data_IF_460301171918
#
_entry.id   IF_460301171918
#
_cell.length_a   1.000
_cell.length_b   1.000
_cell.length_c   1.000
_cell.angle_alpha   90.00
_cell.angle_beta   90.00
_cell.angle_gamma   90.00
#
_symmetry.space_group_name_H-M   'P 1'
#
loop_
_entity.id
_entity.type
_entity.pdbx_description
1 polymer ?
#
# COMPACT_ATOMS: atom_id res chain seq x y z
N UNK A 1 41.28 -24.85 12.75
CA UNK A 1 41.77 -23.77 11.32
C UNK A 1 42.32 -24.46 10.57
N UNK A 2 41.85 -24.14 9.34
CA UNK A 2 42.75 -24.70 8.10
C UNK A 2 43.80 -23.68 7.73
N UNK A 3 44.99 -24.66 7.72
CA UNK A 3 46.48 -24.10 7.63
C UNK A 3 46.59 -23.55 6.12
N UNK A 4 47.09 -22.23 6.25
CA UNK A 4 47.77 -21.93 4.67
C UNK A 4 49.13 -22.75 4.17
N UNK A 5 49.09 -23.34 2.94
CA UNK A 5 50.28 -23.64 2.28
C UNK A 5 50.31 -22.84 1.42
N UNK A 6 52.25 -22.82 1.88
CA UNK A 6 52.86 -21.40 0.44
C UNK A 6 53.01 -22.53 -0.92
N UNK A 7 52.59 -21.53 -1.97
CA UNK A 7 52.49 -21.69 -3.10
C UNK A 7 54.29 -21.62 -4.14
N UNK A 8 54.84 -22.35 -4.95
CA UNK A 8 55.28 -22.29 -5.67
C UNK A 8 55.61 -20.34 -6.06
N UNK A 9 54.51 -19.81 -6.26
CA UNK A 9 54.53 -18.31 -6.72
C UNK A 9 55.19 -17.70 -5.36
N UNK A 10 55.21 -17.82 -4.27
CA UNK A 10 55.59 -17.13 -3.14
C UNK A 10 54.30 -16.96 -2.12
N UNK A 11 53.24 -16.83 -2.86
CA UNK A 11 51.99 -16.70 -2.06
C UNK A 11 51.24 -17.78 -1.41
N UNK A 12 50.42 -17.31 -0.20
CA UNK A 12 50.06 -18.69 0.90
C UNK A 12 48.24 -18.48 0.28
N UNK A 13 47.82 -20.03 0.47
CA UNK A 13 46.70 -20.31 0.14
C UNK A 13 46.10 -21.60 1.28
N UNK A 14 44.79 -20.79 1.65
CA UNK A 14 44.12 -21.79 2.53
C UNK A 14 43.28 -22.56 1.76
N UNK A 15 42.29 -23.29 1.96
CA UNK A 15 40.98 -24.01 1.61
C UNK A 15 40.11 -24.03 2.59
N UNK A 16 39.16 -23.35 2.63
CA UNK A 16 37.96 -23.40 3.72
C UNK A 16 37.05 -24.81 3.68
N UNK A 17 36.60 -25.29 4.04
CA UNK A 17 35.10 -26.58 3.65
C UNK A 17 34.23 -25.84 3.88
N UNK A 18 33.15 -25.86 3.37
CA UNK A 18 31.86 -25.52 3.87
C UNK A 18 30.75 -26.40 4.34
N UNK A 19 30.99 -26.64 5.22
CA UNK A 19 29.89 -27.91 5.57
C UNK A 19 28.26 -28.21 5.25
N UNK A 20 27.67 -26.69 5.03
CA UNK A 20 26.46 -26.50 4.17
C UNK A 20 26.46 -26.85 2.68
N UNK A 21 27.64 -26.76 1.97
CA UNK A 21 27.43 -26.65 0.53
C UNK A 21 28.16 -28.21 0.07
N UNK A 22 28.70 -28.72 1.16
CA UNK A 22 30.30 -29.82 1.03
C UNK A 22 31.37 -29.93 -0.33
N UNK A 23 30.89 -28.49 -0.25
CA UNK A 23 32.54 -27.56 -1.05
C UNK A 23 33.52 -27.06 -0.76
N UNK A 24 34.92 -27.07 -1.31
CA UNK A 24 36.32 -26.10 -0.64
C UNK A 24 36.18 -24.85 -1.54
N UNK A 25 36.54 -24.18 -0.85
CA UNK A 25 36.56 -22.57 -1.11
C UNK A 25 37.95 -22.24 -1.54
N UNK A 26 39.08 -21.63 -1.86
CA UNK A 26 40.30 -21.38 -1.68
C UNK A 26 40.49 -19.81 -1.89
N UNK A 27 41.18 -19.38 -0.83
CA UNK A 27 41.68 -18.04 -0.53
C UNK A 27 43.16 -18.24 -1.08
N UNK A 28 43.92 -17.04 -1.29
CA UNK A 28 45.12 -17.09 -1.86
C UNK A 28 45.85 -15.56 -1.68
N UNK A 29 46.68 -15.70 -0.62
CA UNK A 29 47.23 -13.75 -0.21
C UNK A 29 48.63 -13.61 -0.36
N UNK A 30 49.32 -12.63 -0.48
CA UNK A 30 51.05 -12.81 -0.19
C UNK A 30 50.87 -12.77 1.33
N UNK A 31 50.34 -13.32 2.25
CA UNK A 31 51.07 -13.40 3.74
C UNK A 31 50.72 -14.60 3.74
N UNK A 32 50.52 -15.50 5.15
CA UNK A 32 50.31 -16.83 5.40
C UNK A 32 48.87 -16.20 6.57
N UNK A 33 48.99 -15.25 7.26
CA UNK A 33 48.28 -14.35 8.32
C UNK A 33 46.89 -13.98 7.86
N UNK A 34 47.34 -13.21 6.15
CA UNK A 34 46.32 -12.81 5.57
C UNK A 34 44.92 -14.09 5.05
N UNK A 35 46.00 -15.05 4.39
CA UNK A 35 44.67 -16.19 3.55
C UNK A 35 43.94 -16.61 4.58
N UNK A 36 44.86 -16.77 6.10
CA UNK A 36 43.88 -17.54 6.82
C UNK A 36 42.82 -17.08 7.76
N UNK A 37 43.03 -15.44 7.54
CA UNK A 37 42.04 -14.04 7.84
C UNK A 37 40.88 -14.52 6.85
N UNK A 38 41.00 -13.86 5.72
CA UNK A 38 40.10 -13.80 4.69
C UNK A 38 39.75 -15.84 4.58
N UNK A 39 39.92 -16.90 4.93
CA UNK A 39 39.26 -18.30 5.10
C UNK A 39 38.48 -18.11 6.27
N UNK A 40 38.76 -17.42 7.61
CA UNK A 40 38.33 -17.46 8.64
C UNK A 40 37.12 -16.25 8.55
N UNK A 41 37.20 -14.82 8.11
CA UNK A 41 36.05 -14.42 8.02
C UNK A 41 34.98 -14.87 7.20
N UNK A 42 35.10 -15.74 5.75
CA UNK A 42 34.67 -16.00 4.87
C UNK A 42 33.44 -17.74 5.88
N UNK A 43 34.42 -18.53 6.31
CA UNK A 43 33.32 -19.21 7.43
C UNK A 43 32.47 -18.34 8.87
N UNK A 44 33.27 -17.40 8.97
CA UNK A 44 32.66 -16.56 10.05
C UNK A 44 31.27 -16.11 9.37
N UNK A 45 31.26 -15.41 8.30
CA UNK A 45 30.41 -14.90 7.77
C UNK A 45 29.06 -16.09 7.15
N UNK A 46 29.35 -17.15 7.12
CA UNK A 46 28.66 -18.37 7.00
C UNK A 46 28.57 -18.64 8.06
N UNK A 47 28.52 -18.84 9.35
CA UNK A 47 28.24 -19.54 10.46
C UNK A 47 27.19 -18.08 11.26
N UNK A 48 27.51 -17.21 10.66
CA UNK A 48 26.27 -15.90 11.13
C UNK A 48 24.95 -16.22 10.27
N UNK A 49 24.81 -16.99 9.37
CA UNK A 49 23.84 -17.63 8.29
C UNK A 49 23.17 -19.00 9.15
N UNK A 50 22.10 -18.84 9.36
CA UNK A 50 21.34 -19.24 10.17
C UNK A 50 21.63 -20.54 9.78
N UNK A 51 21.45 -21.96 10.10
CA UNK A 51 21.77 -23.13 9.70
C UNK A 51 19.78 -23.11 9.46
N UNK A 52 19.61 -23.54 7.88
CA UNK A 52 17.90 -23.42 7.52
C UNK A 52 17.21 -24.68 8.46
N UNK A 53 18.07 -25.96 8.42
CA UNK A 53 17.76 -27.16 9.41
C UNK A 53 17.11 -27.00 10.97
N UNK A 54 17.58 -25.82 11.71
CA UNK A 54 17.75 -24.98 12.92
C UNK A 54 16.74 -24.07 13.27
N UNK A 55 16.13 -23.47 12.47
CA UNK A 55 15.26 -22.37 12.25
C UNK A 55 13.75 -22.75 12.09
N UNK A 56 12.82 -22.59 12.84
CA UNK A 56 11.26 -22.39 12.58
C UNK A 56 10.96 -21.61 11.59
N UNK A 57 9.81 -21.85 11.21
CA UNK A 57 8.96 -20.63 10.08
C UNK A 57 8.34 -19.73 10.87
N UNK A 58 8.40 -19.86 12.35
CA UNK A 58 7.89 -18.28 13.03
C UNK A 58 9.31 -17.74 13.43
N UNK A 59 10.86 -17.95 13.46
CA UNK A 59 11.76 -17.67 13.46
C UNK A 59 11.82 -17.00 12.27
N UNK A 60 11.63 -17.64 10.97
CA UNK A 60 12.24 -17.40 9.92
C UNK A 60 11.20 -15.68 9.53
N UNK A 61 10.02 -15.63 9.66
CA UNK A 61 9.27 -14.69 9.66
C UNK A 61 9.69 -13.39 11.03
N UNK A 62 9.64 -13.64 11.53
CA UNK A 62 9.77 -13.23 12.87
C UNK A 62 11.61 -12.49 12.26
N UNK A 63 12.14 -13.14 11.95
CA UNK A 63 13.66 -12.20 11.95
C UNK A 63 13.58 -11.20 10.33
N UNK A 64 12.70 -11.74 9.41
CA UNK A 64 12.09 -11.45 8.01
C UNK A 64 11.35 -9.58 8.88
N UNK A 65 10.36 -9.52 9.39
CA UNK A 65 9.98 -8.80 9.90
C UNK A 65 11.02 -7.41 10.48
N UNK A 66 11.80 -8.09 11.41
CA UNK A 66 12.50 -7.14 12.03
C UNK A 66 13.54 -6.74 10.93
N UNK A 67 13.96 -6.90 10.08
CA UNK A 67 14.82 -6.91 9.10
C UNK A 67 14.15 -5.72 8.03
N UNK A 68 12.74 -5.80 8.43
CA UNK A 68 12.49 -4.82 8.05
C UNK A 68 11.72 -3.34 8.55
N UNK A 69 11.90 -3.70 9.88
CA UNK A 69 11.66 -2.23 10.48
C UNK A 69 12.76 -1.58 10.35
N UNK A 70 11.86 -0.26 10.07
CA UNK A 70 12.58 0.97 9.91
C UNK A 70 13.13 1.38 8.33
N UNK A 71 12.28 0.13 7.44
CA UNK A 71 12.70 0.42 5.93
C UNK A 71 10.89 0.41 5.04
N UNK A 72 10.40 -0.33 6.09
CA UNK A 72 8.90 -0.52 5.44
C UNK A 72 7.91 0.90 6.25
N UNK A 73 6.63 1.12 5.77
CA UNK A 73 6.14 1.52 6.70
C UNK A 73 5.37 0.79 8.00
N UNK A 74 5.45 1.66 9.44
CA UNK A 74 5.08 1.38 10.58
C UNK A 74 3.67 0.49 10.22
N UNK A 75 2.70 1.01 9.51
CA UNK A 75 1.08 0.18 9.43
C UNK A 75 1.97 -1.31 8.49
N UNK A 76 2.76 -1.61 7.63
CA UNK A 76 3.70 -2.69 7.09
C UNK A 76 4.01 -3.69 7.52
N UNK A 77 4.46 -2.70 8.67
CA UNK A 77 5.18 -3.69 9.97
C UNK A 77 4.33 -3.98 10.38
N UNK A 78 2.73 -3.09 11.33
CA UNK A 78 2.18 -3.79 12.06
C UNK A 78 0.65 -4.81 11.51
N UNK A 79 1.31 -4.25 9.90
CA UNK A 79 0.36 -5.65 9.26
C UNK A 79 0.88 -7.19 8.81
N UNK A 80 2.30 -7.22 9.16
CA UNK A 80 3.21 -8.05 9.50
C UNK A 80 3.08 -8.88 10.78
N UNK A 81 3.13 -8.52 11.86
CA UNK A 81 2.94 -8.70 13.21
C UNK A 81 1.45 -9.33 13.46
N UNK A 82 0.83 -8.66 12.27
CA UNK A 82 -0.75 -9.32 12.52
C UNK A 82 -0.88 -10.67 12.05
N UNK A 83 -0.38 -11.06 10.62
CA UNK A 83 -0.02 -12.23 10.39
C UNK A 83 0.82 -13.18 10.83
N UNK A 84 2.16 -12.78 11.72
CA UNK A 84 2.96 -13.69 12.77
C UNK A 84 1.76 -13.89 13.48
N UNK A 85 1.15 -13.40 14.18
CA UNK A 85 0.38 -13.45 15.34
C UNK A 85 -0.91 -14.78 15.38
N UNK A 86 -1.69 -14.26 13.98
CA UNK A 86 -3.06 -15.06 13.96
C UNK A 86 -3.22 -16.19 12.69
N UNK A 87 -2.30 -16.01 11.87
CA UNK A 87 -1.96 -16.87 10.95
C UNK A 87 -1.47 -18.12 10.62
N UNK A 88 -0.22 -17.90 11.39
CA UNK A 88 1.00 -18.80 11.02
C UNK A 88 1.17 -20.24 12.03
N UNK A 89 0.24 -20.67 12.79
CA UNK A 89 0.07 -21.31 13.67
C UNK A 89 0.06 -22.74 12.92
N UNK A 90 -0.10 -22.94 12.19
CA UNK A 90 -0.35 -24.21 11.53
C UNK A 90 1.37 -25.18 11.38
N UNK A 91 2.41 -23.57 10.55
CA UNK A 91 3.20 -24.11 10.02
C UNK A 91 4.28 -23.19 11.03
N UNK A 92 3.98 -22.62 11.78
CA UNK A 92 5.06 -22.17 13.15
C UNK A 92 5.97 -23.09 13.88
N UNK A 93 6.19 -24.02 14.04
CA UNK A 93 7.04 -25.10 14.41
C UNK A 93 7.57 -25.55 13.56
N UNK A 94 6.98 -25.74 12.02
CA UNK A 94 7.73 -26.35 11.01
C UNK A 94 9.33 -26.00 10.92
N UNK A 95 10.20 -26.90 10.66
CA UNK A 95 11.71 -26.17 10.72
C UNK A 95 11.62 -26.10 8.71
N UNK A 96 12.25 -24.50 8.98
CA UNK A 96 12.27 -23.72 7.10
C UNK A 96 12.83 -25.41 6.22
N UNK A 97 14.11 -25.94 6.45
CA UNK A 97 14.80 -27.18 6.10
C UNK A 97 14.21 -28.26 5.59
N UNK A 98 12.88 -28.29 6.01
CA UNK A 98 12.11 -29.39 5.75
C UNK A 98 10.85 -29.31 5.32
N UNK A 99 10.27 -28.03 5.10
CA UNK A 99 8.58 -27.63 4.65
C UNK A 99 8.67 -27.70 3.27
N UNK A 100 7.45 -28.23 3.05
CA UNK A 100 7.39 -28.46 1.22
C UNK A 100 6.44 -28.00 1.18
N UNK A 101 6.29 -27.61 -0.41
CA UNK A 101 5.47 -27.16 -0.98
C UNK A 101 4.00 -27.60 -0.82
N UNK A 102 3.46 -28.99 -0.44
CA UNK A 102 2.73 -29.49 0.18
C UNK A 102 1.77 -29.15 1.41
N UNK A 103 3.33 -28.61 2.39
CA UNK A 103 2.63 -27.93 3.67
C UNK A 103 2.08 -26.35 3.58
N UNK A 104 2.48 -25.87 2.67
CA UNK A 104 2.10 -24.80 2.22
C UNK A 104 0.85 -24.43 1.41
N UNK A 105 0.38 -25.60 0.51
CA UNK A 105 -0.79 -25.55 -0.07
C UNK A 105 -1.84 -26.02 1.17
N UNK A 106 -1.56 -26.41 1.71
CA UNK A 106 -2.42 -26.99 3.12
C UNK A 106 -3.10 -26.00 3.67
N UNK A 107 -1.72 -25.45 4.38
CA UNK A 107 -2.28 -24.20 5.03
C UNK A 107 -2.45 -22.88 4.24
N UNK A 108 -2.25 -22.51 3.41
CA UNK A 108 -3.47 -22.12 2.50
C UNK A 108 -4.68 -22.42 2.56
N UNK A 109 -4.98 -23.26 2.27
CA UNK A 109 -6.38 -24.21 1.94
C UNK A 109 -7.16 -23.47 3.68
N UNK A 110 -6.56 -24.44 4.64
CA UNK A 110 -7.16 -24.06 6.00
C UNK A 110 -7.42 -22.52 6.37
N UNK A 111 -6.48 -22.01 6.09
CA UNK A 111 -6.58 -20.11 6.16
C UNK A 111 -7.22 -19.52 5.13
N UNK A 112 -7.80 -20.14 3.93
CA UNK A 112 -8.84 -19.61 2.90
C UNK A 112 -10.43 -19.97 3.01
N UNK A 113 -10.72 -20.77 4.47
CA UNK A 113 -11.72 -21.61 5.32
C UNK A 113 -12.04 -19.97 6.08
N UNK A 114 -11.20 -19.37 6.77
CA UNK A 114 -11.47 -18.31 7.59
C UNK A 114 -11.45 -17.05 7.09
N UNK A 115 -10.46 -16.73 6.15
CA UNK A 115 -10.14 -15.23 5.77
C UNK A 115 -10.53 -14.63 4.52
N UNK A 116 -10.74 -13.81 4.01
CA UNK A 116 -10.61 -13.57 2.78
C UNK A 116 -9.41 -13.37 1.62
N UNK A 117 -9.78 -13.61 0.43
CA UNK A 117 -8.93 -13.85 -0.91
C UNK A 117 -7.68 -13.18 -0.58
N UNK A 118 -7.92 -12.42 -0.21
CA UNK A 118 -7.00 -11.23 -0.30
C UNK A 118 -5.77 -10.92 0.86
N UNK A 119 -6.71 -11.47 2.00
CA UNK A 119 -5.92 -11.73 3.41
C UNK A 119 -4.88 -12.74 3.03
N UNK A 120 -5.45 -14.13 2.67
CA UNK A 120 -4.52 -15.01 2.47
C UNK A 120 -3.56 -14.44 1.17
N UNK A 121 -3.84 -14.18 0.09
CA UNK A 121 -2.43 -13.40 -0.57
C UNK A 121 -1.27 -13.06 0.46
N UNK A 122 -1.93 -11.91 1.25
CA UNK A 122 -0.68 -11.04 2.00
C UNK A 122 -0.14 -11.89 3.24
N UNK A 123 -1.18 -13.02 3.32
CA UNK A 123 -0.34 -14.27 4.36
C UNK A 123 0.91 -15.17 3.37
N UNK A 124 0.55 -15.39 2.53
CA UNK A 124 1.51 -16.23 1.95
C UNK A 124 2.44 -15.32 1.24
N UNK A 125 2.16 -13.64 0.60
CA UNK A 125 3.44 -13.08 0.53
C UNK A 125 4.64 -12.84 1.41
N UNK A 126 4.13 -12.73 3.15
CA UNK A 126 4.95 -12.64 4.00
C UNK A 126 5.29 -14.01 4.46
N UNK A 127 5.37 -15.40 4.32
CA UNK A 127 5.37 -16.47 4.58
C UNK A 127 6.54 -16.64 3.34
N UNK A 128 6.31 -16.61 2.22
CA UNK A 128 7.16 -16.94 0.96
C UNK A 128 8.67 -15.99 1.08
N UNK A 129 7.81 -14.73 1.25
CA UNK A 129 9.51 -13.69 1.00
C UNK A 129 10.14 -14.06 2.34
N UNK A 130 10.30 -14.44 3.65
CA UNK A 130 10.64 -14.98 4.84
C UNK A 130 11.40 -16.28 4.48
N UNK A 131 11.04 -17.23 3.51
CA UNK A 131 11.70 -18.54 3.10
C UNK A 131 12.50 -18.14 2.13
N UNK A 132 12.14 -17.23 1.46
CA UNK A 132 13.23 -16.51 -0.30
C UNK A 132 14.49 -15.93 1.15
N UNK A 133 14.26 -14.97 1.60
CA UNK A 133 15.43 -14.80 2.20
C UNK A 133 16.41 -15.57 3.22
N UNK A 134 15.36 -16.67 3.13
CA UNK A 134 16.47 -17.77 3.77
C UNK A 134 16.99 -18.62 2.96
N UNK A 135 16.66 -18.71 1.56
CA UNK A 135 17.41 -19.25 0.13
C UNK A 135 16.95 -20.58 0.16
N UNK A 136 15.66 -20.60 0.66
CA UNK A 136 14.82 -21.96 0.54
C UNK A 136 14.42 -22.40 -0.98
N UNK A 137 14.52 -23.57 -0.95
CA UNK A 137 14.45 -24.03 -2.10
C UNK A 137 13.55 -24.94 -2.41
N UNK A 138 11.89 -23.67 -3.11
CA UNK A 138 11.04 -24.60 -3.33
C UNK A 138 9.82 -23.96 -4.47
N UNK A 139 9.14 -24.60 -5.27
CA UNK A 139 8.42 -24.24 -6.07
C UNK A 139 7.52 -23.20 -5.62
N UNK A 140 7.37 -21.73 -5.53
CA UNK A 140 6.31 -21.07 -5.17
C UNK A 140 5.66 -20.69 -5.77
N UNK A 141 5.50 -20.75 -7.17
CA UNK A 141 4.59 -20.67 -7.82
C UNK A 141 3.74 -21.69 -8.64
N UNK A 142 3.82 -22.75 -7.86
CA UNK A 142 3.19 -23.84 -8.43
C UNK A 142 2.18 -23.86 -6.98
N UNK A 143 2.04 -23.24 -5.95
CA UNK A 143 1.01 -22.93 -4.93
C UNK A 143 -0.10 -21.95 -5.39
N UNK A 144 -1.43 -22.57 -5.20
CA UNK A 144 -2.40 -22.25 -5.64
C UNK A 144 -3.19 -21.15 -4.69
N UNK A 145 -3.48 -19.73 -4.72
CA UNK A 145 -3.70 -19.01 -4.24
C UNK A 145 -5.87 -19.13 -4.15
N UNK A 146 -5.82 -18.59 -3.62
CA UNK A 146 -7.88 -18.21 -3.49
C UNK A 146 -7.81 -17.15 -4.96
N UNK A 147 -9.16 -17.38 -5.75
CA UNK A 147 -9.23 -16.25 -6.71
C UNK A 147 -9.91 -15.11 -5.88
N UNK A 148 -9.07 -13.88 -6.20
CA UNK A 148 -9.35 -12.82 -5.97
C UNK A 148 -10.83 -12.21 -6.12
N UNK A 149 -12.05 -12.48 -5.58
CA UNK A 149 -13.07 -11.26 -6.10
C UNK A 149 -13.18 -9.70 -6.19
N UNK A 150 -12.99 -9.15 -6.90
CA UNK A 150 -13.27 -8.08 -6.96
C UNK A 150 -14.54 -7.23 -6.25
N UNK A 151 -14.53 -7.04 -5.16
CA UNK A 151 -15.61 -6.39 -4.58
C UNK A 151 -15.99 -4.93 -4.78
N UNK A 152 -17.32 -4.59 -5.29
CA UNK A 152 -17.39 -3.40 -6.07
C UNK A 152 -17.84 -2.49 -4.80
N UNK A 153 -16.82 -1.13 -5.07
CA UNK A 153 -16.84 -0.17 -4.17
C UNK A 153 -18.03 1.09 -4.23
N UNK A 154 -18.78 1.22 -3.39
CA UNK A 154 -19.88 1.83 -3.58
C UNK A 154 -19.72 3.36 -3.72
N UNK A 155 -19.58 4.36 -4.58
CA UNK A 155 -18.79 5.40 -4.25
C UNK A 155 -20.16 6.14 -4.47
N UNK A 156 -20.14 7.31 -4.12
CA UNK A 156 -21.44 8.34 -3.60
C UNK A 156 -21.58 9.13 -5.27
N UNK A 157 -22.50 9.82 -5.85
CA UNK A 157 -22.75 10.29 -6.52
C UNK A 157 -23.24 11.72 -5.94
N UNK A 158 -23.49 12.77 -7.26
CA UNK A 158 -23.29 13.97 -7.07
C UNK A 158 -24.63 14.83 -5.65
N UNK A 159 -25.82 13.61 -5.76
CA UNK A 159 -26.74 14.18 -4.67
C UNK A 159 -26.53 13.39 -3.17
N UNK A 160 -25.69 12.49 -3.63
CA UNK A 160 -25.62 11.95 -2.08
C UNK A 160 -24.66 12.37 -1.63
N UNK A 161 -23.15 13.07 -2.22
CA UNK A 161 -21.80 14.09 -2.09
C UNK A 161 -22.57 15.09 -1.45
N UNK A 162 -23.66 15.93 -1.96
CA UNK A 162 -24.77 17.37 -1.51
C UNK A 162 -25.13 16.46 0.32
N UNK A 163 -25.88 15.59 -0.06
CA UNK A 163 -26.90 14.71 1.37
C UNK A 163 -25.79 14.50 2.70
N UNK A 164 -23.91 13.88 2.39
CA UNK A 164 -23.40 14.00 2.91
C UNK A 164 -22.67 15.31 3.56
N UNK A 165 -22.44 16.13 2.87
CA UNK A 165 -22.07 17.54 3.10
C UNK A 165 -22.68 18.24 4.05
N UNK A 166 -24.37 18.18 4.06
CA UNK A 166 -25.53 18.38 5.13
C UNK A 166 -25.46 17.74 6.02
N UNK A 167 -25.46 16.60 6.08
CA UNK A 167 -25.56 15.97 7.56
C UNK A 167 -24.83 15.83 8.20
N UNK A 168 -23.09 16.09 7.65
CA UNK A 168 -21.69 16.32 8.48
C UNK A 168 -21.72 17.73 9.14
N UNK A 169 -22.83 18.81 8.75
CA UNK A 169 -22.59 20.12 9.15
C UNK A 169 -22.98 20.35 10.60
N UNK A 170 -22.12 21.32 11.35
CA UNK A 170 -22.04 21.16 13.03
C UNK A 170 -21.60 20.28 13.59
N UNK A 171 -21.09 18.92 12.62
CA UNK A 171 -20.81 17.81 13.61
C UNK A 171 -19.58 18.00 14.22
N UNK A 172 -18.76 16.81 14.96
CA UNK A 172 -17.24 16.40 15.11
C UNK A 172 -16.77 16.45 14.13
N UNK A 173 -17.17 15.52 13.06
CA UNK A 173 -16.88 14.88 11.76
C UNK A 173 -16.97 15.85 10.77
N UNK A 174 -17.44 17.14 10.74
CA UNK A 174 -17.88 18.15 9.87
C UNK A 174 -16.25 17.92 8.74
N UNK A 175 -15.37 18.67 9.45
CA UNK A 175 -13.84 18.83 8.39
C UNK A 175 -13.20 17.49 8.20
N UNK A 176 -13.11 16.61 9.14
CA UNK A 176 -12.32 15.65 8.20
C UNK A 176 -12.97 14.98 7.14
N UNK A 177 -14.70 15.26 7.23
CA UNK A 177 -15.32 14.00 6.22
C UNK A 177 -15.55 15.05 4.73
N UNK A 178 -15.48 16.66 5.34
CA UNK A 178 -15.69 17.77 3.83
C UNK A 178 -14.35 17.37 3.47
N UNK A 179 -13.13 17.40 4.00
CA UNK A 179 -11.50 17.39 3.16
C UNK A 179 -11.57 16.02 2.58
N UNK A 180 -12.18 15.04 3.06
CA UNK A 180 -12.20 13.73 2.03
C UNK A 180 -13.06 13.73 0.79
N UNK A 181 -14.57 14.47 1.09
CA UNK A 181 -15.20 14.97 -0.15
C UNK A 181 -14.53 15.82 -1.43
N UNK A 182 -14.04 17.32 -0.89
CA UNK A 182 -13.89 18.26 -1.48
C UNK A 182 -12.07 18.37 -2.23
N UNK A 183 -11.37 17.56 -1.26
CA UNK A 183 -10.31 17.53 -1.32
C UNK A 183 -9.62 16.49 -1.95
N UNK A 184 -10.00 15.32 -1.44
CA UNK A 184 -10.00 13.69 -1.73
C UNK A 184 -9.37 13.45 -0.94
N UNK A 185 -8.91 13.70 -0.04
CA UNK A 185 -7.41 13.46 0.95
C UNK A 185 -7.63 11.55 1.38
N UNK A 186 -6.63 10.92 1.74
CA UNK A 186 -6.49 10.29 2.28
C UNK A 186 -7.14 9.90 3.98
N UNK A 187 -7.56 9.29 4.39
CA UNK A 187 -8.11 9.04 5.49
C UNK A 187 -7.07 9.48 6.37
N UNK A 188 -5.10 8.68 6.27
CA UNK A 188 -4.58 8.83 7.10
C UNK A 188 -3.92 10.11 7.15
N UNK A 189 -4.15 10.64 5.91
CA UNK A 189 -3.57 12.57 5.45
C UNK A 189 -4.35 13.24 6.20
N UNK A 190 -5.56 13.57 6.23
CA UNK A 190 -7.25 13.99 6.69
C UNK A 190 -6.30 14.20 8.33
N UNK A 191 -5.97 12.93 9.40
CA UNK A 191 -5.72 12.79 10.55
C UNK A 191 -4.70 13.34 10.94
N UNK A 192 -3.54 13.67 9.81
CA UNK A 192 -1.99 14.16 9.79
C UNK A 192 -2.01 15.81 9.48
N UNK A 193 -2.88 16.46 8.82
CA UNK A 193 -3.10 17.68 8.27
C UNK A 193 -3.12 18.73 9.71
N UNK A 194 -2.48 19.57 9.98
CA UNK A 194 -2.09 20.85 11.16
C UNK A 194 -2.98 21.82 10.48
N UNK A 195 -3.09 22.48 12.12
CA UNK A 195 -4.01 24.28 11.43
C UNK A 195 -2.26 24.91 11.08
N UNK A 196 -1.17 24.84 11.13
CA UNK A 196 -0.22 25.16 10.71
C UNK A 196 -0.08 24.92 8.94
N UNK A 197 -0.75 23.66 8.42
CA UNK A 197 -0.64 23.50 7.51
C UNK A 197 -1.89 23.78 6.58
N UNK A 198 -2.27 24.99 7.30
CA UNK A 198 -3.42 25.67 6.10
C UNK A 198 -3.15 27.76 6.35
N UNK A 199 -3.05 27.80 4.91
CA UNK A 199 -2.35 29.84 5.06
C UNK A 199 -3.79 30.20 4.33
N UNK A 200 -4.85 29.81 4.76
CA UNK A 200 -5.73 30.53 4.67
C UNK A 200 -6.43 30.09 3.25
N UNK A 201 -5.95 29.51 2.62
CA UNK A 201 -6.08 29.57 0.98
C UNK A 201 -5.88 27.86 0.38
N UNK A 202 -4.69 27.30 0.90
CA UNK A 202 -3.97 26.15 0.33
C UNK A 202 -3.72 26.00 1.59
N UNK A 203 -3.94 23.91 1.73
CA UNK A 203 -3.30 23.36 2.29
C UNK A 203 -2.43 22.30 2.12
N UNK A 204 -1.13 22.46 2.36
CA UNK A 204 0.17 21.58 2.39
C UNK A 204 -0.13 20.08 3.50
N UNK A 205 -0.14 19.51 1.94
CA UNK A 205 -0.38 17.84 2.24
C UNK A 205 1.21 16.80 2.23
N UNK A 206 1.92 17.06 3.41
CA UNK A 206 3.26 15.88 3.82
C UNK A 206 3.11 14.97 4.38
N UNK A 207 2.41 15.02 5.23
CA UNK A 207 2.09 13.33 6.35
C UNK A 207 0.89 12.97 6.19
N UNK A 208 1.07 11.75 7.21
CA UNK A 208 0.02 10.55 7.05
C UNK A 208 0.21 9.88 8.63
N UNK A 209 -0.76 10.14 9.32
CA UNK A 209 -0.92 9.63 10.96
C UNK A 209 -1.38 7.79 10.57
N UNK A 210 -0.54 6.79 10.58
CA UNK A 210 -0.78 5.41 10.53
C UNK A 210 -0.62 4.85 12.21
N UNK A 211 -1.04 3.71 12.33
CA UNK A 211 -0.82 3.41 13.46
C UNK A 211 0.21 2.25 13.28
N UNK A 212 1.12 2.42 14.27
CA UNK A 212 2.47 1.23 14.55
C UNK A 212 2.08 0.20 15.08
N UNK A 213 3.39 -0.86 15.48
CA UNK A 213 2.62 -2.42 15.69
C UNK A 213 1.92 -2.38 17.35
N UNK A 214 2.50 -1.37 17.86
CA UNK A 214 1.65 -1.26 19.15
C UNK A 214 0.27 -0.77 19.40
N UNK A 215 -0.30 -0.22 18.23
CA UNK A 215 -1.33 0.52 17.99
C UNK A 215 -0.84 1.80 17.97
N UNK A 216 -0.60 2.01 18.50
CA UNK A 216 -0.30 3.79 18.53
C UNK A 216 -0.18 4.75 17.50
N UNK A 217 -1.28 5.86 17.45
CA UNK A 217 -0.90 6.04 16.15
C UNK A 217 0.33 7.17 15.85
N UNK A 218 1.35 7.11 14.76
CA UNK A 218 2.19 7.58 14.50
C UNK A 218 2.36 8.60 13.24
N UNK A 219 3.14 9.52 13.33
CA UNK A 219 2.95 10.61 11.84
C UNK A 219 4.17 10.05 11.37
N UNK A 220 4.21 9.93 9.81
CA UNK A 220 4.89 9.84 8.93
C UNK A 220 4.90 10.55 7.89
N UNK A 221 6.00 10.81 7.45
CA UNK A 221 6.50 11.60 6.72
C UNK A 221 5.97 11.09 5.21
N UNK A 222 4.55 11.13 4.37
CA UNK A 222 4.44 11.28 3.15
C UNK A 222 5.70 11.04 1.69
N UNK A 223 7.09 11.45 1.71
CA UNK A 223 8.27 11.84 1.26
C UNK A 223 8.28 10.43 0.57
N UNK A 224 7.94 9.23 0.24
CA UNK A 224 8.55 7.48 -0.04
C UNK A 224 7.98 8.00 -1.62
N UNK A 225 7.38 8.86 -2.36
CA UNK A 225 6.56 9.88 -3.52
C UNK A 225 7.07 10.78 -3.44
N UNK A 226 7.28 11.88 -4.59
CA UNK A 226 7.13 12.83 -4.98
C UNK A 226 5.83 13.44 -4.82
N UNK A 227 5.02 12.45 -5.21
CA UNK A 227 3.34 12.30 -5.02
C UNK A 227 2.67 12.40 -3.96
N UNK A 228 3.44 12.44 -2.97
CA UNK A 228 2.51 12.46 -1.60
C UNK A 228 2.97 13.35 -0.85
N UNK A 229 3.66 14.31 -1.55
CA UNK A 229 3.95 15.87 -1.11
C UNK A 229 3.26 16.69 -2.11
N UNK A 230 2.03 17.64 -1.44
CA UNK A 230 1.65 18.83 -2.88
C UNK A 230 0.97 19.86 -1.68
N UNK A 231 0.52 20.61 -2.27
CA UNK A 231 -0.18 21.78 -2.26
C UNK A 231 -1.28 21.57 -3.27
N UNK A 232 -2.30 21.90 -2.36
CA UNK A 232 -4.12 22.14 -2.59
C UNK A 232 -5.32 23.38 -2.25
N UNK A 233 -5.25 23.80 -3.27
CA UNK A 233 -6.18 25.35 -3.22
C UNK A 233 -7.52 24.22 -2.82
N UNK A 234 -7.85 24.86 -1.72
CA UNK A 234 -8.79 25.34 -0.76
C UNK A 234 -10.12 26.00 -1.23
N UNK A 235 -11.15 24.88 -1.71
CA UNK A 235 -12.41 26.08 -2.49
C UNK A 235 -13.03 26.86 -1.29
N UNK A 236 -14.36 27.53 -1.42
CA UNK A 236 -14.79 28.23 -0.46
C UNK A 236 -16.03 27.71 0.69
N UNK A 237 -16.41 26.52 -0.08
CA UNK A 237 -16.92 26.00 1.15
C UNK A 237 -16.14 25.05 2.37
N UNK A 238 -15.01 24.80 1.58
CA UNK A 238 -13.99 24.10 2.89
C UNK A 238 -13.28 25.18 3.92
N UNK A 239 -13.49 26.42 3.35
CA UNK A 239 -12.40 27.75 3.72
C UNK A 239 -13.40 28.12 4.26
N UNK A 240 -14.92 28.09 4.52
CA UNK A 240 -15.96 28.68 5.73
C UNK A 240 -15.81 28.01 6.42
N UNK A 241 -15.72 26.63 6.44
CA UNK A 241 -15.44 25.83 7.56
C UNK A 241 -14.55 25.46 8.39
N UNK A 242 -13.24 25.83 7.75
CA UNK A 242 -11.77 25.75 8.50
C UNK A 242 -12.11 27.31 9.35
N UNK A 243 -12.49 28.49 8.55
CA UNK A 243 -12.59 29.77 8.90
C UNK A 243 -13.40 29.62 10.51
N UNK A 244 -14.24 29.17 10.28
CA UNK A 244 -15.47 29.23 11.62
C UNK A 244 -15.03 27.86 12.51
N UNK A 245 -14.12 27.23 12.78
CA UNK A 245 -13.66 26.18 13.42
C UNK A 245 -12.82 26.67 14.51
N UNK A 246 -12.88 26.30 15.62
CA UNK A 246 -12.31 26.40 17.01
C UNK A 246 -10.70 25.27 16.62
N UNK A 247 -9.79 25.90 17.12
CA UNK A 247 -8.28 25.22 16.87
C UNK A 247 -8.36 24.59 18.23
N UNK A 248 -8.93 23.59 18.94
CA UNK A 248 -9.01 22.74 19.64
C UNK A 248 -7.30 21.73 19.94
N UNK A 249 -7.10 21.65 18.42
CA UNK A 249 -5.65 20.39 18.81
C UNK A 249 -4.69 21.36 17.71
N UNK A 250 -3.54 20.63 17.68
CA UNK A 250 -2.71 21.00 16.46
C UNK A 250 -2.98 20.66 15.20
N UNK A 251 -4.27 19.59 15.33
CA UNK A 251 -4.30 18.84 14.45
C UNK A 251 -5.78 19.42 13.64
N UNK A 252 -6.15 20.32 12.49
CA UNK A 252 -7.63 19.93 11.93
C UNK A 252 -8.47 18.96 12.40
N UNK A 253 -8.07 17.57 12.75
CA UNK A 253 -9.22 16.61 12.44
C UNK A 253 -8.58 15.36 13.92
N UNK A 254 -9.02 16.31 15.44
CA UNK A 254 -8.27 15.33 16.51
C UNK A 254 -8.73 13.91 17.00
N UNK A 255 -9.73 13.67 15.90
CA UNK A 255 -10.81 12.42 16.68
C UNK A 255 -9.56 11.55 15.40
N UNK A 256 -9.73 10.38 15.81
CA UNK A 256 -8.87 9.43 15.34
C UNK A 256 -9.39 8.67 14.19
N UNK A 257 -8.63 8.62 12.99
CA UNK A 257 -9.59 8.08 12.10
C UNK A 257 -10.56 6.96 12.31
N UNK A 258 -10.66 5.93 13.24
CA UNK A 258 -11.61 4.92 13.46
C UNK A 258 -13.02 5.34 13.54
N UNK A 259 -12.70 6.62 14.65
CA UNK A 259 -13.49 7.29 15.53
C UNK A 259 -14.76 8.12 14.26
N UNK A 260 -13.67 8.68 13.37
CA UNK A 260 -14.60 9.33 12.60
C UNK A 260 -15.17 8.62 10.99
N UNK A 261 -15.14 7.58 11.09
CA UNK A 261 -15.62 6.49 10.26
C UNK A 261 -16.83 6.01 10.91
N UNK A 262 -16.75 5.51 11.89
CA UNK A 262 -17.80 5.06 13.44
C UNK A 262 -18.86 6.30 12.81
N UNK A 263 -18.61 7.20 13.45
CA UNK A 263 -19.82 8.63 13.52
C UNK A 263 -20.53 8.59 12.06
N UNK A 264 -19.65 8.81 10.91
CA UNK A 264 -19.86 9.12 9.34
C UNK A 264 -20.78 8.11 9.35
N UNK A 265 -20.95 6.51 9.28
CA UNK A 265 -21.55 5.88 9.27
C UNK A 265 -23.41 5.37 10.11
N UNK A 266 -22.97 6.01 11.68
CA UNK A 266 -24.21 6.49 12.03
C UNK A 266 -24.71 7.50 11.21
N UNK A 267 -24.73 8.37 10.83
CA UNK A 267 -24.97 9.56 10.12
C UNK A 267 -25.81 9.30 8.89
N UNK A 268 -24.71 8.58 7.96
CA UNK A 268 -25.16 7.75 6.58
C UNK A 268 -26.65 6.99 7.11
N UNK A 269 -26.21 6.19 8.00
CA UNK A 269 -27.73 5.33 8.03
C UNK A 269 -28.79 5.98 9.13
N UNK A 270 -28.54 6.88 9.92
CA UNK A 270 -29.75 7.76 10.03
C UNK A 270 -30.48 8.45 9.03
N UNK A 271 -29.81 8.79 7.82
CA UNK A 271 -30.07 10.02 6.99
C UNK A 271 -30.48 8.91 5.65
N UNK A 272 -30.68 7.26 5.65
CA UNK A 272 -30.47 6.58 4.25
C UNK A 272 -29.74 6.59 3.39
N UNK A 273 -28.56 7.05 3.95
CA UNK A 273 -27.17 7.09 3.19
C UNK A 273 -27.00 5.18 2.93
N UNK A 274 -25.68 5.05 1.67
CA UNK A 274 -25.29 3.70 2.09
C UNK A 274 -23.63 3.90 3.13
N UNK A 275 -23.31 3.24 3.90
CA UNK A 275 -21.81 3.29 4.53
C UNK A 275 -21.31 3.68 3.64
N UNK A 276 -21.04 4.53 3.11
CA UNK A 276 -19.35 4.56 2.77
C UNK A 276 -18.40 4.61 3.60
N UNK A 277 -17.46 4.30 2.59
CA UNK A 277 -15.88 4.39 3.42
C UNK A 277 -15.16 5.69 3.01
N UNK A 278 -14.49 6.13 4.06
CA UNK A 278 -13.64 7.71 3.62
C UNK A 278 -13.18 7.60 2.30
N UNK A 279 -12.57 6.09 2.32
CA UNK A 279 -11.78 5.68 0.47
C UNK A 279 -12.70 5.83 -0.55
N UNK A 280 -14.32 6.10 -0.24
CA UNK A 280 -15.69 5.82 -1.18
C UNK A 280 -15.28 7.12 -1.17
N UNK A 281 -15.44 8.51 -0.62
CA UNK A 281 -15.50 9.59 -0.48
C UNK A 281 -14.20 10.51 -1.66
N UNK A 282 -13.26 10.05 -1.59
CA UNK A 282 -11.96 10.22 -2.47
C UNK A 282 -12.57 9.41 -3.89
N UNK A 283 -12.78 8.23 -4.17
CA UNK A 283 -13.23 7.79 -5.52
C UNK A 283 -14.77 9.27 -5.92
N UNK A 284 -15.59 9.12 -5.22
CA UNK A 284 -16.49 10.05 -5.85
C UNK A 284 -15.85 11.48 -6.18
N UNK A 285 -15.12 12.25 -5.23
CA UNK A 285 -14.17 13.32 -5.67
C UNK A 285 -13.63 12.96 -7.53
N UNK A 286 -13.02 11.92 -7.29
CA UNK A 286 -12.16 11.25 -8.21
C UNK A 286 -13.17 11.75 -9.84
N UNK A 287 -14.72 11.11 -9.41
CA UNK A 287 -15.76 10.70 -10.24
C UNK A 287 -16.13 11.81 -10.63
N UNK A 288 -15.99 13.46 -9.56
CA UNK A 288 -16.89 14.34 -10.03
C UNK A 288 -15.55 14.89 -11.41
N UNK A 289 -14.37 14.87 -10.18
CA UNK A 289 -13.24 16.05 -11.73
C UNK A 289 -13.69 15.25 -12.81
N UNK A 290 -13.79 14.00 -12.96
CA UNK A 290 -13.70 13.18 -14.19
C UNK A 290 -14.91 13.87 -14.96
N UNK A 291 -15.93 13.95 -14.53
CA UNK A 291 -17.52 13.92 -15.09
C UNK A 291 -17.52 15.69 -15.54
N UNK A 292 -16.45 16.47 -14.88
CA UNK A 292 -16.39 17.67 -15.53
C UNK A 292 -15.06 17.93 -16.16
N UNK A 293 -15.00 16.91 -17.13
CA UNK A 293 -13.44 16.84 -18.12
C UNK A 293 -12.22 17.62 -17.32
N UNK A 294 -12.00 17.36 -16.17
CA UNK A 294 -10.75 17.88 -15.17
C UNK A 294 -10.17 16.93 -15.83
N UNK A 295 -8.31 17.56 -16.23
CA UNK A 295 -7.21 17.00 -16.57
C UNK A 295 -6.65 15.84 -15.96
N UNK A 296 -6.65 14.30 -16.65
CA UNK A 296 -6.25 13.45 -15.62
C UNK A 296 -4.90 13.65 -14.74
N UNK A 297 -4.15 14.40 -15.32
CA UNK A 297 -2.57 15.29 -14.75
C UNK A 297 -2.28 15.92 -13.53
N UNK A 298 -3.47 16.63 -13.73
CA UNK A 298 -4.39 17.92 -12.79
C UNK A 298 -4.92 16.59 -11.50
N UNK A 299 -5.37 15.82 -11.57
CA UNK A 299 -6.35 15.12 -10.74
C UNK A 299 -5.59 14.19 -10.24
N UNK A 300 -4.59 13.24 -10.68
CA UNK A 300 -3.15 13.14 -10.14
C UNK A 300 -2.48 13.32 -9.07
N UNK A 301 -2.26 14.66 -9.09
CA UNK A 301 -1.18 15.59 -8.62
C UNK A 301 -2.27 15.85 -7.60
N UNK A 302 -3.35 16.52 -7.91
CA UNK A 302 -4.20 16.71 -6.24
C UNK A 302 -4.45 15.62 -5.58
N UNK A 303 -4.73 14.44 -6.21
CA UNK A 303 -5.54 13.33 -5.27
C UNK A 303 -3.93 12.34 -5.00
N UNK A 304 -2.67 13.37 -5.27
CA UNK A 304 -1.40 12.21 -4.73
C UNK A 304 -1.24 11.08 -5.60
N UNK A 305 -1.23 11.29 -6.52
CA UNK A 305 -1.41 9.60 -7.14
C UNK A 305 0.28 9.48 -8.21
N UNK A 306 1.08 8.17 -7.89
CA UNK A 306 1.99 8.22 -8.38
C UNK A 306 1.79 7.53 -10.52
N UNK A 307 0.37 6.59 -9.98
CA UNK A 307 -0.09 5.81 -11.38
C UNK A 307 -1.76 6.04 -11.69
N UNK A 308 -2.06 6.23 -12.84
CA UNK A 308 -3.21 6.40 -13.40
C UNK A 308 -4.83 5.44 -12.87
N UNK A 309 -4.06 3.94 -11.98
CA UNK A 309 -4.91 3.00 -11.85
C UNK A 309 -6.15 3.40 -11.22
N UNK A 310 -5.87 3.89 -10.16
CA UNK A 310 -7.78 4.59 -9.40
C UNK A 310 -8.15 5.62 -10.66
N UNK A 311 -7.81 6.83 -11.47
CA UNK A 311 -8.66 7.19 -12.42
C UNK A 311 -9.18 6.03 -13.43
N UNK A 312 -8.50 5.05 -14.52
CA UNK A 312 -8.91 4.14 -14.71
C UNK A 312 -10.19 3.17 -14.11
N UNK A 313 -9.89 2.87 -12.97
CA UNK A 313 -10.91 2.04 -12.34
C UNK A 313 -12.19 2.83 -11.99
N UNK A 314 -12.47 4.34 -12.26
CA UNK A 314 -13.09 5.39 -11.61
C UNK A 314 -13.46 5.28 -13.02
N UNK A 315 -13.12 5.68 -14.04
CA UNK A 315 -13.30 6.16 -15.72
C UNK A 315 -14.01 4.30 -15.90
N UNK A 316 -13.87 3.23 -15.64
CA UNK A 316 -14.74 2.34 -16.13
C UNK A 316 -16.09 2.29 -14.89
N UNK A 317 -16.38 2.64 -14.36
CA UNK A 317 -17.34 2.76 -13.50
C UNK A 317 -18.14 4.05 -14.09
N UNK A 318 -17.64 5.18 -14.58
CA UNK A 318 -18.33 6.24 -14.74
C UNK A 318 -19.26 5.91 -16.58
N UNK A 319 -18.43 5.01 -17.16
CA UNK A 319 -18.50 4.27 -18.56
C UNK A 319 -19.48 3.28 -18.77
N UNK A 320 -19.68 2.77 -17.54
CA UNK A 320 -21.27 1.87 -17.52
C UNK A 320 -22.24 2.37 -17.78
N UNK A 321 -22.48 3.53 -16.69
CA UNK A 321 -23.81 4.56 -16.91
C UNK A 321 -23.73 5.04 -17.56
N UNK A 322 -22.79 5.91 -18.78
CA UNK A 322 -22.63 7.08 -19.61
C UNK A 322 -22.64 6.37 -20.95
N UNK A 323 -22.47 5.17 -21.59
CA UNK A 323 -22.40 4.47 -22.55
C UNK A 323 -22.71 4.94 -23.64
N UNK A 324 -24.25 5.25 -23.55
CA UNK A 324 -25.71 5.12 -24.54
C UNK A 324 -24.91 6.55 -24.61
N UNK A 325 -25.06 7.94 -23.69
CA UNK A 325 -24.49 9.39 -24.16
C UNK A 325 -23.67 9.53 -24.78
N UNK A 326 -22.50 8.96 -24.76
CA UNK A 326 -21.51 9.16 -24.99
C UNK A 326 -21.30 8.62 -27.13
N UNK A 327 -22.28 7.42 -27.01
CA UNK A 327 -22.47 6.95 -28.49
C UNK A 327 -23.46 8.30 -29.08
N UNK A 328 -24.50 8.29 -28.32
CA UNK A 328 -25.39 9.28 -28.62
C UNK A 328 -24.59 10.40 -29.24
N UNK A 329 -23.70 11.79 -28.38
CA UNK A 329 -22.73 12.52 -28.69
C UNK A 329 -21.93 12.20 -30.02
N UNK A 330 -20.99 10.98 -29.80
CA UNK A 330 -20.45 10.63 -30.79
C UNK A 330 -21.24 10.56 -32.43
N UNK A 331 -22.62 9.94 -32.14
CA UNK A 331 -23.15 10.15 -33.31
C UNK A 331 -23.37 11.34 -33.62
N UNK A 332 -23.69 11.80 -32.87
CA UNK A 332 -24.18 13.82 -33.45
C UNK A 332 -23.02 14.14 -34.08
N UNK A 333 -21.77 14.11 -33.55
CA UNK A 333 -20.74 14.91 -33.81
C UNK A 333 -20.11 14.52 -35.45
N UNK A 334 -20.37 12.69 -35.37
CA UNK A 334 -20.64 12.39 -37.14
C UNK A 334 -21.64 12.80 -37.84
N UNK A 335 -22.63 13.21 -37.18
CA UNK A 335 -23.64 13.78 -38.27
C UNK A 335 -23.64 14.91 -38.44
N UNK A 336 -22.95 15.78 -37.60
CA UNK A 336 -23.25 17.53 -38.26
C UNK A 336 -21.68 17.51 -39.19
N UNK A 337 -20.62 16.56 -39.13
CA UNK A 337 -19.77 16.33 -39.87
C UNK A 337 -19.96 16.13 -41.53
N UNK A 338 -20.75 15.14 -41.44
CA UNK A 338 -21.89 15.10 -42.21
C UNK A 338 -22.39 15.51 -43.29
N UNK A 339 -23.65 16.59 -42.45
CA UNK A 339 -24.37 17.67 -43.03
C UNK A 339 -23.39 18.58 -43.24
N UNK A 340 -22.18 18.98 -42.77
CA UNK A 340 -21.43 20.15 -43.05
C UNK A 340 -20.57 19.88 -44.57
N UNK A 341 -20.49 18.68 -44.95
CA UNK A 341 -19.80 18.41 -46.17
C UNK A 341 -20.45 18.84 -47.53
N UNK A 342 -22.33 18.33 -47.18
CA UNK A 342 -23.04 18.75 -48.63
C UNK A 342 -23.77 19.80 -48.19
N UNK A 343 -23.84 20.90 -47.72
CA UNK A 343 -24.13 22.32 -48.10
C UNK A 343 -23.01 22.70 -48.87
N UNK A 344 -21.43 22.82 -48.94
CA UNK A 344 -20.58 22.66 -49.94
C UNK A 344 -20.62 22.68 -51.15
N UNK A 345 -21.74 21.40 -51.53
CA UNK A 345 -21.42 21.15 -52.33
C UNK A 345 -22.84 21.68 -53.40
N UNK A 346 -23.74 22.42 -52.95
CA UNK A 346 -25.10 22.82 -53.57
C UNK A 346 -25.17 23.91 -54.22
N UNK A 347 -23.48 24.95 -54.05
CA UNK A 347 -23.14 25.90 -54.03
C UNK A 347 -22.55 26.18 -55.59
N UNK A 348 -22.34 24.97 -56.21
CA UNK A 348 -22.01 25.19 -58.08
C UNK A 348 -23.16 25.12 -59.09
#
# INVERSE_FOLDING_TARGET
MATAKKLPSGNYRVRAYDKATGKYKSFTAGTKREAELMAAEWLNSRAKRCDPEKITVKEAVQNYIESKEGVLSPASVRGYYIIYRNAIDQIADMNIGNIRETDLQFWISQNAKKYAPKTVENQYGLVSAALRQNKIDLDFDSILLPKLIQKEVIIPNEQQVSQILHIVENTSIELPVTMAVTLGLRQSEIAAVKWSDYDGQRLYIHAAMVPNKNHKMVEKSTTKSAAGTRVIEVGELLKTRLDRAEHKSEYISPLKPYSVLVHFHRLCEKNGLPKFTMHAQRHGNASIMLANHVPDKYAMQRLGQSSPNMIKNVYQHLYGEKIKQFSDEISDVFSDIYDTKHDTNNDK
#
